data_IF_050934664480
#
_entry.id   IF_050934664480
#
_cell.length_a   1.000
_cell.length_b   1.000
_cell.length_c   1.000
_cell.angle_alpha   90.00
_cell.angle_beta   90.00
_cell.angle_gamma   90.00
#
_symmetry.space_group_name_H-M   'P 1'
#
loop_
_entity.id
_entity.type
_entity.pdbx_description
1 polymer ?
#
# COMPACT_ATOMS: atom_id res chain seq x y z
N UNK A 1 -33.39 47.63 -13.48
CA UNK A 1 -33.72 46.15 -14.34
C UNK A 1 -32.28 45.08 -13.71
N UNK A 2 -32.76 44.26 -12.39
CA UNK A 2 -31.84 43.54 -12.22
C UNK A 2 -31.37 41.88 -13.27
N UNK A 3 -30.09 42.34 -13.30
CA UNK A 3 -29.29 41.24 -14.28
C UNK A 3 -29.53 39.88 -13.37
N UNK A 4 -30.37 39.38 -13.69
CA UNK A 4 -31.05 37.70 -12.69
C UNK A 4 -29.34 36.80 -13.20
N UNK A 5 -28.19 36.89 -12.95
CA UNK A 5 -27.40 35.83 -12.92
C UNK A 5 -27.98 33.98 -12.80
N UNK A 6 -28.11 34.26 -14.72
CA UNK A 6 -28.53 32.85 -15.22
C UNK A 6 -27.45 31.97 -14.05
N UNK A 7 -28.27 31.11 -13.49
CA UNK A 7 -28.17 29.79 -12.29
C UNK A 7 -27.61 28.78 -12.95
N UNK A 8 -26.35 28.39 -13.14
CA UNK A 8 -25.26 27.82 -13.53
C UNK A 8 -25.86 26.41 -13.59
N UNK A 9 -26.79 26.15 -14.98
CA UNK A 9 -27.30 24.99 -15.50
C UNK A 9 -26.43 23.86 -14.76
N UNK A 10 -26.92 23.08 -13.84
CA UNK A 10 -26.14 21.72 -13.31
C UNK A 10 -25.79 21.01 -14.91
N UNK A 11 -24.78 20.55 -15.16
CA UNK A 11 -24.43 19.86 -15.52
C UNK A 11 -24.81 18.70 -15.63
N UNK A 12 -25.42 17.82 -16.25
CA UNK A 12 -26.22 16.27 -15.76
C UNK A 12 -25.00 15.41 -15.20
N UNK A 13 -24.87 14.65 -14.53
CA UNK A 13 -23.86 14.03 -13.66
C UNK A 13 -23.88 12.56 -15.17
N UNK A 14 -22.83 12.56 -15.18
CA UNK A 14 -22.22 11.35 -16.19
C UNK A 14 -21.58 10.24 -14.49
N UNK A 15 -22.15 9.00 -14.77
CA UNK A 15 -21.15 8.00 -14.28
C UNK A 15 -20.02 6.87 -14.69
N UNK A 16 -19.39 7.51 -14.17
CA UNK A 16 -18.11 6.58 -14.48
C UNK A 16 -17.85 5.20 -13.94
N UNK A 17 -17.72 3.84 -14.55
CA UNK A 17 -16.77 2.55 -14.15
C UNK A 17 -15.63 2.69 -14.21
N UNK A 18 -15.39 2.54 -12.56
CA UNK A 18 -14.28 2.37 -12.09
C UNK A 18 -13.39 1.30 -11.86
N UNK A 19 -11.96 1.29 -12.84
CA UNK A 19 -11.63 -0.19 -12.82
C UNK A 19 -10.05 -0.33 -11.98
N UNK A 20 -9.86 -1.34 -11.29
CA UNK A 20 -8.62 -1.62 -10.82
C UNK A 20 -7.64 -1.99 -11.61
N UNK A 21 -6.51 -1.75 -11.35
CA UNK A 21 -5.04 -1.77 -11.75
C UNK A 21 -4.78 -3.18 -12.54
N UNK A 22 -4.27 -2.87 -13.71
CA UNK A 22 -4.07 -4.19 -14.04
C UNK A 22 -2.79 -5.66 -13.34
N UNK A 23 -2.70 -5.38 -12.58
CA UNK A 23 -2.20 -6.11 -11.64
C UNK A 23 -3.25 -6.94 -10.67
N UNK A 24 -4.71 -6.18 -10.64
CA UNK A 24 -5.80 -6.98 -10.06
C UNK A 24 -7.16 -7.03 -11.44
N UNK A 25 -5.98 -7.27 -12.43
CA UNK A 25 -7.27 -7.99 -14.05
C UNK A 25 -7.99 -6.95 -14.31
N UNK A 26 -7.73 -5.88 -13.83
CA UNK A 26 -9.03 -4.42 -14.15
C UNK A 26 -10.39 -4.82 -13.66
N UNK A 27 -10.86 -5.27 -12.38
CA UNK A 27 -12.00 -5.53 -12.00
C UNK A 27 -12.78 -4.81 -11.68
N UNK A 28 -14.28 -4.99 -11.79
CA UNK A 28 -15.25 -2.96 -11.95
C UNK A 28 -14.82 -2.85 -10.03
N UNK A 29 -13.93 -1.93 -9.88
CA UNK A 29 -13.69 -1.58 -8.32
C UNK A 29 -15.74 -0.97 -7.91
N UNK A 30 -16.18 -0.05 -8.82
CA UNK A 30 -17.38 0.53 -8.90
C UNK A 30 -17.97 1.36 -9.81
N UNK A 31 -18.95 2.45 -9.18
CA UNK A 31 -19.04 3.77 -10.07
C UNK A 31 -18.96 4.64 -9.27
N UNK A 32 -18.60 5.79 -10.27
CA UNK A 32 -18.84 7.61 -9.57
C UNK A 32 -19.18 8.35 -10.00
N UNK A 33 -20.17 9.05 -9.82
CA UNK A 33 -20.53 10.21 -10.37
C UNK A 33 -20.21 11.55 -10.47
N UNK A 34 -19.87 12.11 -11.82
CA UNK A 34 -19.04 13.55 -12.02
C UNK A 34 -20.03 13.98 -12.64
N UNK A 35 -19.84 15.45 -12.60
CA UNK A 35 -20.65 16.37 -13.65
C UNK A 35 -19.77 16.77 -14.88
N UNK A 36 -18.28 16.76 -14.02
CA UNK A 36 -16.74 17.05 -15.29
C UNK A 36 -15.70 16.12 -14.99
N UNK A 37 -15.13 15.41 -15.89
CA UNK A 37 -14.25 14.33 -15.74
C UNK A 37 -12.89 14.85 -14.66
N UNK A 38 -12.31 15.88 -14.48
CA UNK A 38 -11.79 16.72 -13.55
C UNK A 38 -12.23 16.43 -12.39
N UNK A 39 -13.22 16.27 -11.61
CA UNK A 39 -13.71 15.91 -10.78
C UNK A 39 -13.25 14.80 -10.42
N UNK A 40 -13.71 13.51 -10.59
CA UNK A 40 -13.40 12.01 -10.31
C UNK A 40 -11.61 12.26 -10.52
N UNK A 41 -10.83 12.84 -10.81
CA UNK A 41 -9.38 12.59 -10.77
C UNK A 41 -9.34 12.74 -9.26
N UNK A 42 -8.57 11.93 -8.66
CA UNK A 42 -7.51 12.32 -7.20
C UNK A 42 -8.82 11.41 -5.99
N UNK A 43 -9.96 11.39 -6.84
CA UNK A 43 -10.95 10.33 -5.70
C UNK A 43 -10.28 9.17 -5.20
N UNK A 44 -10.63 8.65 -3.98
CA UNK A 44 -10.27 7.36 -3.54
C UNK A 44 -11.33 6.05 -3.24
N UNK A 45 -11.07 5.10 -3.20
CA UNK A 45 -11.99 4.12 -3.68
C UNK A 45 -11.61 2.68 -2.68
N UNK A 46 -12.20 2.61 -1.53
CA UNK A 46 -11.84 1.43 -0.62
C UNK A 46 -12.78 0.14 -1.15
N UNK A 47 -11.70 -0.47 -1.09
CA UNK A 47 -12.79 -2.53 -1.16
C UNK A 47 -11.79 -3.41 -0.77
N UNK A 48 -12.41 -4.62 -0.61
CA UNK A 48 -11.47 -5.66 0.23
C UNK A 48 -10.63 -6.79 -0.82
N UNK A 49 -10.29 -6.97 -0.72
CA UNK A 49 -9.76 -8.37 -1.47
C UNK A 49 -10.21 -9.31 -1.84
N UNK A 50 -11.46 -9.93 -0.59
CA UNK A 50 -11.87 -10.66 -1.12
C UNK A 50 -13.20 -10.46 -2.20
N UNK A 51 -13.80 -9.01 -2.10
CA UNK A 51 -14.45 -8.87 -3.22
C UNK A 51 -13.90 -8.83 -4.60
N UNK A 52 -12.69 -8.34 -4.89
CA UNK A 52 -11.93 -8.56 -5.98
C UNK A 52 -11.32 -10.14 -6.22
N UNK A 53 -11.21 -11.49 -5.56
CA UNK A 53 -11.07 -12.26 -6.01
C UNK A 53 -12.10 -13.17 -5.71
N UNK A 54 -13.25 -12.64 -5.63
CA UNK A 54 -14.74 -13.35 -4.93
C UNK A 54 -14.49 -14.56 -3.69
N UNK A 55 -13.28 -14.03 -2.88
CA UNK A 55 -12.72 -14.75 -1.92
C UNK A 55 -12.72 -14.29 -0.36
N UNK A 56 -14.19 -14.83 0.18
CA UNK A 56 -14.47 -14.23 1.61
C UNK A 56 -13.48 -14.56 2.11
N UNK A 57 -12.53 -15.54 2.73
CA UNK A 57 -11.79 -15.43 3.16
C UNK A 57 -10.62 -14.57 3.51
N UNK A 58 -10.53 -13.52 2.45
CA UNK A 58 -9.46 -12.47 2.58
C UNK A 58 -10.60 -11.09 2.45
N UNK A 59 -11.32 -10.89 3.19
CA UNK A 59 -12.25 -10.12 3.62
C UNK A 59 -11.36 -9.08 4.48
N UNK A 60 -10.44 -9.52 5.15
CA UNK A 60 -9.68 -9.04 5.92
C UNK A 60 -8.74 -8.25 5.71
N UNK A 61 -8.43 -7.99 4.76
CA UNK A 61 -7.26 -7.55 3.67
C UNK A 61 -7.81 -6.16 3.09
N UNK A 62 -7.70 -4.94 3.22
CA UNK A 62 -8.50 -3.74 2.42
C UNK A 62 -7.63 -3.59 1.44
N UNK A 63 -7.56 -2.67 0.48
CA UNK A 63 -6.89 -2.10 -0.97
C UNK A 63 -7.76 -1.02 -1.27
N UNK A 64 -6.76 0.17 -1.09
CA UNK A 64 -7.03 1.88 -1.42
C UNK A 64 -6.72 1.96 -2.70
N UNK A 65 -7.37 2.07 -3.47
CA UNK A 65 -7.19 2.51 -5.01
C UNK A 65 -6.81 4.05 -5.28
N UNK A 66 -6.54 4.73 -5.78
CA UNK A 66 -6.85 6.40 -6.37
C UNK A 66 -7.04 6.23 -7.92
N UNK A 67 -7.75 7.25 -8.52
CA UNK A 67 -8.12 7.35 -9.57
C UNK A 67 -6.80 8.22 -10.50
N UNK A 68 -6.18 8.24 -11.30
CA UNK A 68 -5.24 8.69 -11.60
C UNK A 68 -5.40 9.49 -13.23
N UNK A 69 -6.38 8.69 -13.71
CA UNK A 69 -7.02 8.74 -15.64
C UNK A 69 -8.38 8.98 -15.39
N UNK A 70 -8.90 9.04 -16.19
CA UNK A 70 -10.48 9.50 -16.67
C UNK A 70 -10.45 9.36 -17.81
N UNK A 71 -11.05 8.00 -18.46
CA UNK A 71 -11.58 7.62 -20.10
C UNK A 71 -12.25 8.23 -20.16
N UNK A 72 -13.42 7.97 -21.34
CA UNK A 72 -14.83 8.58 -21.99
C UNK A 72 -15.57 8.00 -20.24
N UNK A 73 -16.06 6.88 -20.26
CA UNK A 73 -16.82 6.32 -19.20
C UNK A 73 -16.30 5.86 -18.13
N UNK A 74 -15.03 5.70 -18.31
CA UNK A 74 -14.21 4.44 -17.34
C UNK A 74 -13.14 5.46 -16.71
N UNK A 75 -12.57 5.10 -15.42
CA UNK A 75 -11.59 5.97 -14.86
C UNK A 75 -10.90 4.65 -14.40
N UNK A 76 -9.82 4.60 -14.50
CA UNK A 76 -8.85 4.07 -14.24
C UNK A 76 -7.77 4.60 -13.17
N UNK A 77 -7.41 3.23 -11.92
CA UNK A 77 -6.89 3.61 -10.50
C UNK A 77 -5.47 3.06 -10.82
N UNK A 78 -4.95 3.54 -9.51
CA UNK A 78 -3.08 3.30 -9.11
C UNK A 78 -3.81 2.83 -8.00
N UNK A 79 -2.88 1.49 -7.20
CA UNK A 79 -2.74 1.47 -5.84
C UNK A 79 -1.89 2.15 -4.95
N UNK A 80 -2.79 2.49 -4.01
CA UNK A 80 -2.14 3.21 -2.80
C UNK A 80 -2.17 2.49 -1.65
N UNK A 81 -2.34 1.60 -1.06
CA UNK A 81 -2.25 0.99 0.26
C UNK A 81 -3.29 -0.15 0.02
N UNK A 82 -2.32 -0.79 1.00
CA UNK A 82 -3.22 -1.87 1.38
C UNK A 82 -2.73 -2.23 3.24
N UNK A 83 -3.80 -2.67 3.58
CA UNK A 83 -4.05 -2.78 5.12
C UNK A 83 -4.87 -3.60 5.88
N UNK A 84 -4.52 -4.25 6.74
CA UNK A 84 -5.40 -5.55 7.56
C UNK A 84 -6.75 -4.75 8.20
N UNK A 85 -7.78 -5.53 8.31
CA UNK A 85 -8.87 -4.68 8.58
C UNK A 85 -8.08 -5.23 10.42
N UNK A 86 -9.18 -4.35 11.19
CA UNK A 86 -8.83 -3.60 12.66
C UNK A 86 -8.50 -4.85 13.67
N UNK A 87 -10.17 -5.42 13.21
CA UNK A 87 -10.69 -6.58 14.21
C UNK A 87 -9.70 -8.14 13.87
N UNK A 88 -9.51 -8.18 12.66
CA UNK A 88 -8.10 -9.22 12.07
C UNK A 88 -7.04 -8.94 13.16
N UNK A 89 -6.59 -7.69 13.30
CA UNK A 89 -4.94 -7.77 13.78
C UNK A 89 -5.08 -7.79 15.03
N UNK A 90 -6.60 -7.16 15.76
CA UNK A 90 -6.78 -7.80 17.53
C UNK A 90 -7.13 -9.40 17.65
N UNK A 91 -7.84 -9.85 16.53
CA UNK A 91 -7.75 -11.09 17.35
C UNK A 91 -6.49 -11.81 17.16
N UNK A 92 -5.65 -11.52 16.17
CA UNK A 92 -3.96 -12.03 16.22
C UNK A 92 -3.20 -11.69 17.65
N UNK A 93 -3.61 -10.45 18.22
CA UNK A 93 -2.34 -9.99 19.52
C UNK A 93 -3.47 -10.94 20.53
N UNK A 94 -2.91 -11.38 20.98
CA UNK A 94 -2.86 -12.64 22.52
C UNK A 94 -2.28 -12.38 23.34
N UNK A 95 -2.60 -12.20 24.99
CA UNK A 95 -2.37 -11.67 26.34
C UNK A 95 -1.23 -13.23 26.31
N UNK A 96 0.35 -12.38 26.89
CA UNK A 96 1.35 -13.45 27.09
C UNK A 96 2.15 -13.35 25.76
N UNK A 97 2.00 -13.11 24.75
CA UNK A 97 2.87 -13.36 23.77
C UNK A 97 3.08 -11.95 23.16
N UNK A 98 4.48 -11.34 22.22
CA UNK A 98 4.76 -10.35 21.96
C UNK A 98 4.20 -10.16 20.49
N UNK A 99 4.04 -8.77 20.39
CA UNK A 99 3.92 -8.55 18.52
C UNK A 99 5.18 -7.57 18.58
N UNK A 100 5.72 -8.22 17.66
CA UNK A 100 6.98 -7.52 16.59
C UNK A 100 6.97 -6.88 15.50
N UNK A 101 7.23 -5.22 15.08
CA UNK A 101 6.44 -4.88 14.32
C UNK A 101 7.61 -4.00 13.82
N UNK A 102 7.96 -3.76 12.35
CA UNK A 102 8.74 -3.02 12.00
C UNK A 102 8.11 -2.15 10.90
N UNK A 103 8.68 -0.87 10.86
CA UNK A 103 8.32 0.14 9.83
C UNK A 103 9.47 0.37 8.98
N UNK A 104 9.45 -0.07 7.45
CA UNK A 104 10.84 -0.06 6.25
C UNK A 104 10.42 0.77 5.20
N UNK A 105 10.58 1.76 4.58
CA UNK A 105 10.53 2.22 3.50
C UNK A 105 11.69 2.14 3.07
N UNK A 106 11.25 2.00 1.65
CA UNK A 106 12.48 1.35 1.07
C UNK A 106 11.94 1.17 -0.54
N UNK A 107 13.01 0.93 -1.42
CA UNK A 107 12.84 2.06 -2.80
C UNK A 107 12.80 0.75 -4.04
N UNK A 108 12.04 0.38 -4.85
CA UNK A 108 11.88 -0.84 -5.61
C UNK A 108 12.83 -0.81 -7.11
N UNK A 109 12.67 -1.54 -7.67
CA UNK A 109 13.86 -2.13 -8.90
C UNK A 109 13.84 -1.02 -9.76
N UNK A 110 11.98 -0.04 -9.96
CA UNK A 110 11.50 0.57 -10.97
C UNK A 110 11.52 2.27 -10.18
N UNK A 111 11.83 2.06 -8.87
CA UNK A 111 12.25 3.63 -8.53
C UNK A 111 11.39 4.08 -7.82
N UNK A 112 10.16 3.19 -7.59
CA UNK A 112 8.86 3.30 -6.70
C UNK A 112 9.26 3.32 -5.20
N UNK A 113 9.44 4.76 -4.42
CA UNK A 113 9.16 4.53 -2.95
C UNK A 113 7.72 3.83 -2.01
N UNK A 114 8.15 2.89 -1.44
CA UNK A 114 7.12 2.02 -0.91
C UNK A 114 7.87 1.77 0.84
N UNK A 115 6.34 2.25 1.46
CA UNK A 115 6.42 1.75 3.38
C UNK A 115 5.99 0.61 3.24
N UNK A 116 6.98 -0.42 3.79
CA UNK A 116 6.31 -1.57 4.35
C UNK A 116 6.27 -1.85 5.86
N UNK A 117 5.24 -2.42 6.28
CA UNK A 117 4.90 -2.62 8.22
C UNK A 117 4.79 -4.12 8.10
N UNK A 118 5.58 -5.23 8.09
CA UNK A 118 5.44 -6.43 8.10
C UNK A 118 5.43 -6.51 10.34
N UNK A 119 4.77 -7.26 10.19
CA UNK A 119 4.40 -7.80 11.48
C UNK A 119 4.27 -9.01 11.95
N UNK A 120 5.14 -9.52 13.21
CA UNK A 120 5.14 -11.01 13.26
C UNK A 120 4.55 -11.36 15.09
N UNK A 121 3.66 -12.04 15.53
CA UNK A 121 3.07 -12.41 16.47
C UNK A 121 3.85 -13.97 16.96
N UNK A 122 4.54 -13.92 18.02
CA UNK A 122 5.19 -14.87 18.90
C UNK A 122 4.14 -16.05 19.72
N UNK A 123 4.04 -16.82 19.50
CA UNK A 123 3.45 -18.22 20.78
C UNK A 123 3.79 -17.72 22.11
N UNK A 124 4.67 -17.07 22.86
CA UNK A 124 4.93 -16.67 23.91
C UNK A 124 5.82 -15.75 24.13
N UNK A 125 5.51 -14.96 25.05
CA UNK A 125 6.68 -13.52 25.32
C UNK A 125 7.80 -13.67 25.14
N UNK A 126 8.61 -13.13 24.10
CA UNK A 126 9.86 -13.24 24.16
C UNK A 126 10.58 -12.23 24.51
N UNK A 127 11.80 -12.57 24.53
CA UNK A 127 13.24 -11.47 25.31
C UNK A 127 13.42 -10.33 24.55
N UNK A 128 13.72 -9.65 24.77
CA UNK A 128 14.08 -7.77 23.88
C UNK A 128 15.20 -8.16 22.94
N UNK A 129 16.69 -9.34 22.80
CA UNK A 129 16.98 -9.48 22.20
C UNK A 129 16.21 -10.11 20.96
N UNK A 130 15.38 -10.84 21.62
CA UNK A 130 14.96 -11.84 20.36
C UNK A 130 14.23 -11.27 19.57
N UNK A 131 13.22 -10.05 20.23
CA UNK A 131 12.50 -9.19 19.12
C UNK A 131 13.21 -8.37 18.63
N UNK A 132 13.60 -8.32 18.80
CA UNK A 132 15.25 -7.23 17.98
C UNK A 132 16.15 -8.02 16.88
N UNK A 133 16.31 -9.19 16.92
CA UNK A 133 16.29 -9.88 16.44
C UNK A 133 15.67 -10.49 15.27
N UNK A 134 14.75 -10.64 15.41
CA UNK A 134 13.27 -11.16 14.49
C UNK A 134 13.10 -9.61 13.64
N UNK A 135 12.87 -8.57 14.39
CA UNK A 135 12.57 -6.97 13.66
C UNK A 135 13.77 -6.72 12.63
N UNK A 136 15.28 -7.66 12.91
CA UNK A 136 16.25 -7.25 11.70
C UNK A 136 16.13 -8.07 10.64
N UNK A 137 16.22 -9.39 10.79
CA UNK A 137 15.52 -10.31 9.85
C UNK A 137 14.23 -9.78 9.07
N UNK A 138 13.13 -9.58 9.75
CA UNK A 138 12.43 -8.72 9.02
C UNK A 138 12.55 -7.43 7.63
N UNK A 139 13.49 -6.77 8.65
CA UNK A 139 13.80 -5.72 8.16
C UNK A 139 14.86 -6.18 6.86
N UNK A 140 15.67 -7.23 7.01
CA UNK A 140 16.43 -7.54 5.61
C UNK A 140 16.11 -8.25 4.73
N UNK A 141 15.10 -8.61 4.91
CA UNK A 141 14.07 -9.70 3.85
C UNK A 141 12.90 -8.42 2.81
N UNK A 142 12.84 -7.63 3.71
CA UNK A 142 12.18 -6.71 3.22
C UNK A 142 12.97 -5.70 1.93
N UNK A 143 14.09 -5.32 2.88
CA UNK A 143 14.87 -4.84 1.97
C UNK A 143 15.51 -5.76 0.66
N UNK A 144 15.79 -6.78 1.18
CA UNK A 144 16.54 -7.40 -0.44
C UNK A 144 15.02 -7.84 -1.38
N UNK A 145 13.31 -8.25 -0.98
CA UNK A 145 12.75 -8.26 -1.68
C UNK A 145 12.47 -7.32 -2.68
N UNK A 146 12.80 -5.66 -2.14
CA UNK A 146 11.96 -4.38 -2.83
C UNK A 146 13.67 -4.22 -3.73
N UNK A 147 14.65 -4.71 -3.25
CA UNK A 147 15.77 -4.62 -4.69
C UNK A 147 15.80 -5.66 -6.15
N UNK A 148 15.11 -6.51 -5.64
CA UNK A 148 14.95 -7.51 -6.51
C UNK A 148 13.69 -7.73 -7.57
N UNK A 149 12.97 -6.74 -7.24
CA UNK A 149 11.36 -6.67 -7.59
C UNK A 149 11.05 -5.49 -8.22
N UNK A 150 10.41 -5.26 -8.92
CA UNK A 150 9.26 -3.87 -9.46
C UNK A 150 8.37 -3.93 -8.22
N UNK A 151 7.62 -2.57 -8.29
CA UNK A 151 6.67 -2.26 -7.43
C UNK A 151 5.33 -3.09 -7.80
N UNK A 152 5.31 -3.60 -8.50
CA UNK A 152 3.91 -4.33 -9.29
C UNK A 152 4.29 -5.99 -8.40
N UNK A 153 5.10 -6.65 -8.71
CA UNK A 153 5.77 -7.95 -8.12
C UNK A 153 6.12 -7.73 -7.03
N UNK A 154 6.08 -6.56 -6.05
CA UNK A 154 6.67 -6.53 -4.34
C UNK A 154 4.76 -6.42 -4.09
N UNK A 155 3.88 -5.64 -4.61
CA UNK A 155 2.81 -5.78 -4.11
C UNK A 155 1.93 -7.15 -4.37
N UNK A 156 2.24 -7.73 -5.43
CA UNK A 156 1.45 -8.99 -5.68
C UNK A 156 2.12 -10.08 -4.40
N UNK A 157 3.64 -10.17 -3.84
CA UNK A 157 4.52 -10.78 -3.33
C UNK A 157 3.27 -10.56 -1.88
N UNK A 158 3.01 -8.84 -1.45
CA UNK A 158 2.58 -8.87 -0.43
C UNK A 158 1.07 -9.19 0.05
N UNK A 159 0.25 -8.73 -1.41
CA UNK A 159 -0.98 -9.29 -1.06
C UNK A 159 -1.20 -10.84 -0.89
N UNK A 160 -0.41 -11.74 -1.45
CA UNK A 160 -0.60 -13.11 -1.86
C UNK A 160 -0.08 -13.80 -0.40
N UNK A 161 0.89 -13.20 0.26
CA UNK A 161 1.77 -13.01 1.44
C UNK A 161 2.73 -14.13 1.15
N UNK A 162 3.60 -14.03 0.44
CA UNK A 162 4.49 -14.39 -0.13
C UNK A 162 6.07 -14.02 0.70
N UNK A 163 5.99 -12.59 0.57
CA UNK A 163 6.53 -12.15 1.32
C UNK A 163 6.38 -12.51 3.10
N UNK A 164 5.10 -12.54 3.75
CA UNK A 164 4.78 -12.69 5.30
C UNK A 164 5.54 -14.25 5.36
N UNK A 165 5.56 -15.15 4.30
CA UNK A 165 5.60 -16.40 4.37
C UNK A 165 7.41 -16.75 3.87
N UNK A 166 7.81 -15.81 3.50
CA UNK A 166 9.36 -16.14 3.60
C UNK A 166 10.19 -15.40 4.92
N UNK A 167 9.39 -14.11 5.64
CA UNK A 167 9.75 -14.01 6.68
C UNK A 167 9.55 -14.99 7.98
N UNK A 168 8.43 -15.31 7.50
CA UNK A 168 8.07 -16.46 8.59
C UNK A 168 8.84 -17.86 8.52
N UNK A 169 9.60 -17.83 7.42
CA UNK A 169 10.45 -19.06 7.01
C UNK A 169 12.04 -19.01 8.27
N UNK A 170 12.66 -17.44 8.29
CA UNK A 170 13.95 -17.29 8.69
C UNK A 170 13.15 -16.96 10.31
N UNK A 171 12.21 -16.43 10.54
CA UNK A 171 12.03 -15.67 11.58
C UNK A 171 11.80 -16.61 12.71
N UNK A 172 11.52 -17.46 12.71
CA UNK A 172 10.94 -19.20 13.27
C UNK A 172 12.19 -19.94 14.23
N UNK A 173 13.57 -19.82 13.41
CA UNK A 173 14.91 -20.26 13.56
C UNK A 173 14.95 -19.40 14.91
N UNK A 174 14.58 -17.90 15.13
CA UNK A 174 15.30 -17.41 16.41
C UNK A 174 14.36 -17.56 17.45
N UNK A 175 12.82 -17.27 17.10
CA UNK A 175 11.48 -17.76 18.29
C UNK A 175 10.73 -18.38 17.47
N UNK A 176 9.71 -19.27 18.18
CA UNK A 176 8.46 -20.17 17.67
C UNK A 176 7.79 -18.68 17.85
N UNK A 177 7.19 -18.65 16.27
CA UNK A 177 6.27 -17.54 15.65
C UNK A 177 4.55 -18.24 15.46
N UNK A 178 3.56 -17.37 16.23
CA UNK A 178 2.56 -18.01 15.36
C UNK A 178 2.11 -17.62 14.03
N UNK A 179 2.49 -16.86 13.44
CA UNK A 179 1.75 -16.14 12.47
C UNK A 179 2.79 -14.62 12.45
N UNK A 180 3.33 -14.31 10.76
CA UNK A 180 3.45 -13.30 10.45
C UNK A 180 2.43 -12.76 9.32
N UNK A 181 2.55 -11.12 9.49
CA UNK A 181 1.77 -10.60 8.11
C UNK A 181 2.34 -9.39 8.28
N UNK A 182 1.88 -8.65 6.70
CA UNK A 182 2.26 -7.43 6.67
C UNK A 182 0.60 -6.49 6.72
N UNK A 183 0.91 -5.98 7.71
CA UNK A 183 0.10 -5.14 8.67
C UNK A 183 -0.69 -4.03 7.59
N UNK A 184 0.24 -2.90 6.83
CA UNK A 184 0.41 -1.86 6.32
C UNK A 184 1.68 -1.84 4.81
N UNK A 185 0.52 -1.68 3.76
CA UNK A 185 1.94 -1.31 2.69
C UNK A 185 1.50 -0.06 2.08
N UNK A 186 2.46 1.24 2.09
CA UNK A 186 2.14 2.35 1.42
C UNK A 186 2.79 2.91 0.84
N UNK A 187 2.14 3.42 -1.03
CA UNK A 187 3.12 4.17 -1.49
C UNK A 187 3.18 5.31 -1.15
N UNK A 188 4.71 5.80 -0.65
CA UNK A 188 5.15 7.14 -0.57
C UNK A 188 5.38 8.02 -1.34
N UNK A 189 6.04 8.01 -2.73
CA UNK A 189 6.58 8.39 -3.92
C UNK A 189 6.35 7.57 -5.05
N UNK A 190 5.72 8.50 -6.26
CA UNK A 190 6.41 7.88 -7.61
C UNK A 190 8.50 8.11 -8.06
N UNK A 191 8.29 7.50 -8.93
CA UNK A 191 9.37 7.72 -9.45
C UNK A 191 9.97 9.19 -10.16
N UNK A 192 9.45 9.74 -10.29
CA UNK A 192 9.09 11.00 -10.75
C UNK A 192 9.57 12.48 -9.68
N UNK A 193 8.94 11.92 -8.64
CA UNK A 193 8.88 12.52 -6.98
C UNK A 193 10.33 12.54 -6.95
N UNK A 194 10.79 11.24 -6.57
CA UNK A 194 12.10 10.33 -6.31
C UNK A 194 12.86 10.96 -7.38
N UNK A 195 13.03 11.06 -8.30
CA UNK A 195 14.29 11.60 -8.93
C UNK A 195 14.21 13.17 -9.01
N UNK A 196 13.16 13.70 -8.94
CA UNK A 196 13.36 15.57 -8.63
C UNK A 196 13.55 15.61 -7.15
N UNK A 197 13.64 14.69 -5.95
CA UNK A 197 13.71 14.84 -4.43
C UNK A 197 15.54 14.49 -4.73
N UNK A 198 16.35 13.37 -5.27
CA UNK A 198 17.44 13.17 -5.23
C UNK A 198 18.01 13.96 -5.95
N UNK A 199 17.50 14.96 -7.13
CA UNK A 199 18.31 16.25 -7.74
C UNK A 199 18.24 17.24 -6.98
N UNK A 200 17.40 17.83 -5.97
CA UNK A 200 17.79 18.32 -4.70
C UNK A 200 18.37 18.21 -3.64
N UNK A 201 18.09 17.05 -3.38
CA UNK A 201 19.62 16.88 -2.12
C UNK A 201 21.06 16.85 -2.64
N UNK A 202 21.02 16.44 -4.42
CA UNK A 202 22.80 17.06 -4.63
C UNK A 202 23.05 18.21 -4.79
N UNK A 203 22.22 18.94 -5.32
CA UNK A 203 22.29 20.61 -5.20
C UNK A 203 22.81 21.43 -3.73
N UNK A 204 22.01 20.34 -2.47
CA UNK A 204 22.50 21.15 -1.38
C UNK A 204 23.87 20.76 -1.16
N UNK A 205 23.73 19.27 -0.83
CA UNK A 205 25.41 18.66 -0.98
C UNK A 205 26.13 19.48 -1.71
N UNK A 206 26.38 19.83 -2.31
CA UNK A 206 26.91 20.57 -3.74
C UNK A 206 27.17 22.28 -2.90
N UNK A 207 26.11 23.04 -2.46
CA UNK A 207 26.42 23.95 -1.83
C UNK A 207 27.15 24.27 -0.66
N UNK A 208 26.71 22.88 0.03
CA UNK A 208 27.46 23.38 1.14
C UNK A 208 29.22 22.89 1.02
N UNK A 209 29.56 21.87 0.25
CA UNK A 209 30.61 21.65 -0.15
C UNK A 209 31.76 22.69 -0.55
N UNK A 210 30.70 23.77 -0.94
CA UNK A 210 31.84 25.30 -2.00
C UNK A 210 31.97 26.38 -0.58
N UNK A 211 31.43 25.99 0.43
CA UNK A 211 31.75 26.79 2.12
C UNK A 211 33.07 26.42 3.15
#
# INVERSE_FOLDING_TARGET
MSERSVSKKSQEKRWYTVLAPEQFDREELGTTPADEPEKVLGRTIETTLGELTNNASENNTKLVFKINDVGSDAAYTEFVRHELTRDYLRSLVRRGASKVEAYVTVLTSDDYRVQIQPVAFTTKKADHSQEMAIRRTMIDIVQDAAKDHTFQDLIDSVVEGRLSSAIYGDAKTIYPLRRVEIQKATLEAHPEEVAEEEETSVDVDEEEAEV
#
